data_IF_163098988848
#
_entry.id   IF_163098988848
#
_cell.length_a   1.000
_cell.length_b   1.000
_cell.length_c   1.000
_cell.angle_alpha   90.00
_cell.angle_beta   90.00
_cell.angle_gamma   90.00
#
_symmetry.space_group_name_H-M   'P 1'
#
loop_
_entity.id
_entity.type
_entity.pdbx_description
1 polymer ?
#
# COMPACT_ATOMS: atom_id res chain seq x y z
N UNK A 1 11.38 -1.99 0.50
CA UNK A 1 10.30 -1.80 -0.39
C UNK A 1 9.84 -3.10 -1.07
N UNK A 2 8.74 -3.93 -0.84
CA UNK A 2 8.03 -4.73 -1.72
C UNK A 2 6.60 -4.91 -2.37
N UNK A 3 6.64 -4.92 -3.67
CA UNK A 3 5.02 -5.12 -4.31
C UNK A 3 4.69 -5.94 -4.28
N UNK A 4 3.08 -6.05 -4.24
CA UNK A 4 2.30 -7.79 -4.57
C UNK A 4 1.02 -7.25 -5.52
N UNK A 5 1.30 -7.85 -6.84
CA UNK A 5 0.36 -8.12 -7.51
C UNK A 5 -0.36 -9.48 -7.73
N UNK A 6 -1.76 -9.38 -7.45
CA UNK A 6 -2.50 -10.83 -7.48
C UNK A 6 -1.86 -11.85 -6.78
N UNK A 7 -1.40 -12.06 -5.08
CA UNK A 7 -0.70 -12.15 -4.42
C UNK A 7 -1.18 -11.99 -3.24
N UNK A 8 -2.53 -11.83 -2.75
CA UNK A 8 -2.86 -11.87 -1.39
C UNK A 8 -2.09 -12.07 -0.51
N UNK A 9 -1.65 -13.42 -0.84
CA UNK A 9 -1.36 -14.47 0.92
C UNK A 9 0.41 -14.14 0.71
N UNK A 10 0.70 -13.58 0.15
CA UNK A 10 2.51 -13.23 0.11
C UNK A 10 1.81 -11.75 0.86
N UNK A 11 1.37 -10.44 0.70
CA UNK A 11 0.36 -9.44 1.19
C UNK A 11 0.29 -9.85 2.71
N UNK A 12 -0.74 -10.50 2.91
CA UNK A 12 -1.39 -10.91 4.36
C UNK A 12 0.27 -11.51 5.13
N UNK A 13 0.72 -12.09 4.54
CA UNK A 13 2.28 -12.62 5.34
C UNK A 13 2.89 -11.59 5.83
N UNK A 14 3.29 -10.76 4.98
CA UNK A 14 4.34 -9.29 5.17
C UNK A 14 3.12 -8.28 6.15
N UNK A 15 1.84 -8.10 5.92
CA UNK A 15 1.14 -7.32 7.55
C UNK A 15 1.27 -8.03 8.88
N UNK A 16 1.42 -9.56 8.53
CA UNK A 16 1.35 -9.94 10.07
C UNK A 16 2.62 -10.05 10.44
N UNK A 17 3.84 -10.00 9.65
CA UNK A 17 5.36 -10.07 10.29
C UNK A 17 5.63 -8.43 10.53
N UNK A 18 4.89 -7.58 9.92
CA UNK A 18 5.55 -6.40 9.99
C UNK A 18 4.52 -5.36 10.57
N UNK A 19 3.91 -5.57 11.54
CA UNK A 19 3.07 -4.74 11.95
C UNK A 19 3.05 -3.14 12.57
N UNK A 20 4.35 -2.68 12.27
CA UNK A 20 4.36 -1.47 12.08
C UNK A 20 4.70 -0.38 11.20
N UNK A 21 4.96 -1.64 9.85
CA UNK A 21 5.10 -0.87 8.39
C UNK A 21 4.30 -0.22 7.82
N UNK A 22 4.43 0.10 6.85
CA UNK A 22 3.25 0.94 5.66
C UNK A 22 2.93 0.49 4.69
N UNK A 23 2.11 0.82 4.00
CA UNK A 23 1.14 0.23 2.17
C UNK A 23 0.79 1.15 2.25
N UNK A 24 1.08 1.64 0.80
CA UNK A 24 0.57 2.24 -0.27
C UNK A 24 -0.42 1.49 -1.08
N UNK A 25 -1.44 1.73 -1.20
CA UNK A 25 -2.87 1.39 -1.96
C UNK A 25 -2.44 1.82 -3.37
N UNK A 26 -2.07 0.99 -4.67
CA UNK A 26 -2.17 1.82 -5.64
C UNK A 26 -2.93 1.51 -7.24
N UNK A 27 -3.26 1.50 -7.80
CA UNK A 27 -3.66 1.15 -9.05
C UNK A 27 -2.66 0.69 -9.82
N UNK A 28 -3.34 -0.52 -10.51
CA UNK A 28 -2.19 -1.66 -10.94
C UNK A 28 -1.56 -0.71 -12.42
N UNK A 29 -2.38 0.11 -12.92
CA UNK A 29 -2.05 1.01 -13.97
C UNK A 29 -0.85 2.39 -13.60
N UNK A 30 0.20 2.56 -14.15
CA UNK A 30 1.41 2.91 -13.49
C UNK A 30 0.67 4.59 -13.86
N UNK A 31 0.78 5.08 -12.74
CA UNK A 31 0.00 6.30 -12.52
C UNK A 31 -0.17 7.17 -11.25
N UNK A 32 0.50 8.69 -11.10
CA UNK A 32 0.13 9.45 -10.04
C UNK A 32 -1.22 9.40 -9.03
N UNK A 33 -2.39 9.33 -10.06
CA UNK A 33 -4.43 9.28 -9.44
C UNK A 33 -4.23 8.81 -8.34
N UNK A 34 -4.12 7.60 -8.07
CA UNK A 34 -4.54 6.80 -6.71
C UNK A 34 -3.27 6.20 -6.06
N UNK A 35 -3.05 6.78 -4.97
CA UNK A 35 -2.28 6.18 -4.06
C UNK A 35 -1.76 6.43 -2.20
N UNK A 36 -2.53 5.46 -1.92
CA UNK A 36 -3.16 5.60 -0.64
C UNK A 36 -2.40 5.11 0.36
N UNK A 37 -1.82 6.20 1.69
CA UNK A 37 -0.94 5.72 2.53
C UNK A 37 -1.75 5.22 4.17
N UNK A 38 -1.71 3.80 3.89
CA UNK A 38 -1.77 3.42 5.61
C UNK A 38 -0.85 2.51 6.17
N UNK A 39 -1.11 2.30 7.71
CA UNK A 39 -0.27 1.46 8.59
C UNK A 39 -0.42 0.47 8.14
N UNK A 40 -0.08 -0.96 8.24
CA UNK A 40 0.10 -2.17 8.17
C UNK A 40 -1.36 -2.96 8.80
N UNK A 41 -1.39 -2.25 10.22
CA UNK A 41 -2.28 -2.98 10.82
C UNK A 41 -3.37 -1.92 10.68
N UNK A 42 -3.77 -1.52 9.31
CA UNK A 42 -5.08 -0.44 9.27
C UNK A 42 -6.24 -1.94 8.49
N UNK A 43 -7.47 -1.67 9.47
CA UNK A 43 -8.60 -2.32 9.34
C UNK A 43 -8.85 -2.17 8.01
N UNK A 44 -9.04 -1.01 7.31
CA UNK A 44 -9.31 -1.19 6.13
C UNK A 44 -8.92 -1.89 4.77
N UNK A 45 -7.77 -2.63 5.44
CA UNK A 45 -6.87 -3.17 3.77
C UNK A 45 -6.38 -4.55 4.35
N UNK A 46 -7.36 -5.08 5.69
CA UNK A 46 -6.87 -5.87 6.32
C UNK A 46 -8.68 -7.18 6.58
N UNK A 47 -10.05 -6.50 5.83
CA UNK A 47 -11.07 -6.71 5.95
C UNK A 47 -10.84 -7.91 5.45
N UNK A 48 -11.36 -9.48 5.89
CA UNK A 48 -11.60 -10.38 4.90
C UNK A 48 -12.45 -10.34 3.67
N UNK A 49 -12.39 -10.89 2.85
CA UNK A 49 -12.79 -10.34 1.50
C UNK A 49 -12.02 -12.10 0.43
N UNK A 50 -12.85 -11.53 -0.87
CA UNK A 50 -12.63 -12.84 -1.43
C UNK A 50 -11.52 -13.30 -2.01
N UNK A 51 -11.06 -14.44 -2.86
CA UNK A 51 -9.41 -14.65 -2.72
C UNK A 51 -9.06 -13.05 -3.96
N UNK A 52 -7.93 -12.60 -4.17
CA UNK A 52 -6.99 -11.56 -4.79
C UNK A 52 -7.59 -9.66 -4.57
N UNK A 53 -9.09 -9.86 -3.64
CA UNK A 53 -9.39 -8.97 -3.44
C UNK A 53 -8.55 -7.39 -3.04
N UNK A 54 -7.19 -7.94 -2.32
CA UNK A 54 -6.18 -6.47 -2.06
C UNK A 54 -5.40 -6.59 -2.69
N UNK A 55 -4.53 -7.32 -3.83
CA UNK A 55 -3.94 -7.05 -4.49
C UNK A 55 -3.86 -7.16 -6.16
N UNK A 56 -5.16 -8.16 -6.34
CA UNK A 56 -5.69 -7.84 -7.70
C UNK A 56 -6.96 -6.67 -8.14
N UNK A 57 -7.76 -6.76 -9.35
CA UNK A 57 -8.65 -5.81 -9.22
C UNK A 57 -8.45 -4.60 -10.08
N UNK A 58 -7.23 -4.94 -10.80
CA UNK A 58 -6.73 -3.40 -10.98
C UNK A 58 -6.06 -2.38 -9.79
N UNK A 59 -5.36 -3.24 -8.80
CA UNK A 59 -4.97 -2.21 -7.81
C UNK A 59 -3.26 -3.66 -7.24
N UNK A 60 -2.57 -2.59 -6.92
CA UNK A 60 -1.37 -3.44 -5.90
C UNK A 60 -0.91 -2.54 -4.93
N UNK A 61 -0.66 -3.53 -4.10
CA UNK A 61 -0.05 -3.26 -3.19
C UNK A 61 1.95 -2.61 -2.70
N UNK A 62 2.02 -1.67 -2.68
CA UNK A 62 3.40 -1.25 -2.57
C UNK A 62 3.81 -1.24 -0.85
N UNK A 63 4.84 -2.27 -0.05
CA UNK A 63 4.93 -2.19 1.40
C UNK A 63 6.26 -1.57 1.70
N UNK A 64 6.59 -1.00 3.05
CA UNK A 64 7.60 -1.02 3.43
C UNK A 64 7.63 -0.97 5.41
N UNK A 65 8.60 -1.05 5.51
CA UNK A 65 9.17 -0.61 7.06
C UNK A 65 9.73 0.69 7.07
N UNK A 66 9.94 1.19 6.23
CA UNK A 66 10.40 2.16 6.16
C UNK A 66 9.75 3.22 5.66
N UNK A 67 9.21 4.87 5.56
CA UNK A 67 8.25 5.64 5.07
C UNK A 67 8.92 6.30 3.89
N UNK A 68 10.28 6.58 3.94
CA UNK A 68 11.11 7.37 2.99
C UNK A 68 10.93 6.28 1.86
N UNK A 69 11.13 4.97 1.64
CA UNK A 69 11.42 4.30 0.90
C UNK A 69 9.38 4.18 -0.08
N UNK A 70 8.60 4.56 0.60
CA UNK A 70 7.32 4.74 0.29
C UNK A 70 7.33 5.91 -0.72
N UNK A 71 7.68 7.38 -0.19
CA UNK A 71 7.55 8.48 -1.25
C UNK A 71 9.04 8.07 -1.91
N UNK A 72 9.80 7.58 -1.90
CA UNK A 72 10.60 6.89 -3.13
C UNK A 72 9.74 6.66 -4.27
N UNK A 73 8.77 5.68 -3.79
CA UNK A 73 7.94 4.93 -4.82
C UNK A 73 7.05 6.02 -5.30
N UNK A 74 6.57 6.95 -4.64
CA UNK A 74 5.56 7.71 -4.67
C UNK A 74 6.03 8.43 -5.99
N UNK A 75 7.34 9.16 -5.73
CA UNK A 75 8.00 9.68 -6.75
C UNK A 75 8.17 9.24 -8.43
N UNK A 76 8.38 7.78 -7.80
CA UNK A 76 8.70 7.16 -9.27
C UNK A 76 7.31 6.68 -10.02
N UNK A 77 6.18 6.78 -9.28
CA UNK A 77 4.70 7.10 -10.05
C UNK A 77 4.45 8.28 -10.67
N UNK A 78 5.29 9.52 -10.38
CA UNK A 78 4.61 10.77 -11.02
C UNK A 78 4.43 11.89 -9.73
N UNK A 79 4.74 11.25 -8.52
CA UNK A 79 4.38 12.10 -7.46
C UNK A 79 5.31 12.44 -6.93
N UNK A 80 6.27 13.83 -8.17
CA UNK A 80 7.50 14.08 -7.76
C UNK A 80 7.89 14.64 -5.93
N UNK A 81 6.93 15.57 -5.59
CA UNK A 81 6.96 15.93 -3.77
C UNK A 81 7.31 14.29 -3.14
N UNK A 82 6.93 13.54 -3.42
CA UNK A 82 6.74 12.24 -2.12
C UNK A 82 5.55 12.03 -1.73
N UNK A 83 4.39 13.06 -2.27
CA UNK A 83 3.40 12.99 -1.35
C UNK A 83 2.54 11.38 -2.12
N UNK A 84 1.61 11.20 -1.05
CA UNK A 84 0.26 10.38 -1.31
C UNK A 84 -0.98 11.19 -1.98
N UNK A 85 -1.42 10.43 -2.64
CA UNK A 85 -2.96 10.95 -3.19
C UNK A 85 -3.67 11.40 -2.07
N UNK A 86 -3.78 10.26 -0.99
CA UNK A 86 -4.51 10.75 0.32
C UNK A 86 -3.67 9.59 1.65
N UNK A 87 -3.86 10.07 2.48
CA UNK A 87 -3.14 9.38 3.50
C UNK A 87 -4.63 8.96 4.65
N UNK A 88 -4.86 7.41 4.82
CA UNK A 88 -6.03 7.16 5.47
C UNK A 88 -6.39 7.82 7.18
N UNK A 89 -7.08 8.45 6.94
CA UNK A 89 -7.19 9.51 8.46
C UNK A 89 -8.07 8.31 9.33
N UNK A 90 -8.41 6.85 9.30
CA UNK A 90 -8.99 6.24 10.48
C UNK A 90 -7.27 5.41 11.32
N UNK A 91 -6.14 4.82 10.36
CA UNK A 91 -4.79 5.04 10.87
C UNK A 91 -3.87 6.09 11.17
N UNK A 92 -3.79 6.91 10.53
CA UNK A 92 -3.37 7.80 10.63
C UNK A 92 -1.76 7.78 10.54
N UNK A 93 -1.37 7.18 9.66
CA UNK A 93 -0.16 6.94 9.67
C UNK A 93 0.94 7.75 10.01
N UNK A 94 0.56 8.67 9.50
CA UNK A 94 2.04 10.21 9.96
C UNK A 94 1.46 10.93 10.90
#
# INVERSE_FOLDING_TARGET
MIGFVDDDGGYMAWLTAHPGGFVVNVRSTAGPGYAVLHRAGCRFIYVPRDDRAYTGRGYRKVVSDDIDDLRAFARSIGRWDGSFSQVCGHCAPL
#
